data_IF_745675061757
#
_entry.id   IF_745675061757
#
_cell.length_a   1.000
_cell.length_b   1.000
_cell.length_c   1.000
_cell.angle_alpha   90.00
_cell.angle_beta   90.00
_cell.angle_gamma   90.00
#
_symmetry.space_group_name_H-M   'P 1'
#
loop_
_entity.id
_entity.type
_entity.pdbx_description
1 polymer ?
#
# COMPACT_ATOMS: atom_id res chain seq x y z
N UNK A 1 1.57 8.96 9.64
CA UNK A 1 2.45 8.34 9.13
C UNK A 1 3.60 8.09 10.24
N UNK A 2 4.16 6.84 10.38
CA UNK A 2 5.36 6.67 10.86
C UNK A 2 6.71 7.04 10.63
N UNK A 3 6.42 7.02 9.16
CA UNK A 3 8.07 7.15 8.12
C UNK A 3 7.55 8.77 7.35
N UNK A 4 8.45 9.36 7.54
CA UNK A 4 8.15 10.30 6.73
C UNK A 4 9.71 10.52 5.70
N UNK A 5 9.23 11.22 4.47
CA UNK A 5 10.40 11.85 3.52
C UNK A 5 11.15 13.09 3.90
N UNK A 6 11.91 13.70 4.17
CA UNK A 6 12.27 15.09 4.27
C UNK A 6 13.91 15.47 3.36
N UNK A 7 13.56 16.24 2.37
CA UNK A 7 14.80 16.66 2.08
C UNK A 7 15.71 15.24 1.18
N UNK A 8 14.90 14.49 1.24
CA UNK A 8 15.93 13.33 0.75
C UNK A 8 16.36 12.07 1.63
N UNK A 9 16.13 12.42 2.86
CA UNK A 9 16.57 11.69 3.77
C UNK A 9 14.72 11.01 4.65
N UNK A 10 14.91 9.62 4.87
CA UNK A 10 13.90 8.97 5.44
C UNK A 10 13.92 8.88 7.05
N UNK A 11 12.95 9.57 7.60
CA UNK A 11 12.86 9.67 9.16
C UNK A 11 11.97 8.24 9.43
N UNK A 12 12.19 7.78 10.46
CA UNK A 12 11.41 6.63 11.02
C UNK A 12 11.37 6.95 12.41
N UNK A 13 10.34 7.56 13.16
CA UNK A 13 9.62 7.33 14.02
C UNK A 13 9.43 6.02 15.22
N UNK A 14 10.23 5.54 15.61
CA UNK A 14 10.09 4.79 15.98
C UNK A 14 8.98 4.55 16.90
N UNK A 15 8.98 5.50 18.24
CA UNK A 15 7.86 4.96 18.77
C UNK A 15 6.17 5.25 18.23
N UNK A 16 6.51 6.41 17.15
CA UNK A 16 5.21 6.23 16.71
C UNK A 16 4.93 5.12 15.39
N UNK A 17 5.82 4.48 15.02
CA UNK A 17 5.46 3.06 14.33
C UNK A 17 5.87 1.73 15.24
N UNK A 18 6.02 1.85 16.40
CA UNK A 18 5.52 1.05 17.78
C UNK A 18 3.95 1.21 18.02
N UNK A 19 3.35 2.69 18.28
CA UNK A 19 2.40 2.37 18.47
C UNK A 19 1.11 2.74 17.29
N UNK A 20 1.49 2.92 16.02
CA UNK A 20 0.49 2.55 15.21
C UNK A 20 0.51 1.15 14.45
N UNK A 21 1.71 0.38 14.58
CA UNK A 21 1.74 -0.64 14.43
C UNK A 21 0.95 -1.94 15.24
N UNK A 22 1.39 -1.80 16.20
CA UNK A 22 0.02 -2.01 17.60
C UNK A 22 -1.54 -1.81 17.31
N UNK A 23 -1.63 -0.49 17.08
CA UNK A 23 -3.22 -0.44 16.57
C UNK A 23 -3.52 -1.14 15.38
N UNK A 24 -2.59 -1.55 14.77
CA UNK A 24 -2.99 -1.96 12.96
C UNK A 24 -2.88 -3.58 13.58
N UNK A 25 -2.15 -4.57 14.74
CA UNK A 25 -2.73 -5.68 14.90
C UNK A 25 -4.00 -5.93 15.59
N UNK A 26 -4.14 -5.04 16.41
CA UNK A 26 -5.27 -5.23 17.13
C UNK A 26 -6.58 -4.77 16.82
N UNK A 27 -6.82 -3.81 15.82
CA UNK A 27 -7.98 -3.36 15.07
C UNK A 27 -8.15 -4.35 14.13
N UNK A 28 -7.63 -5.35 13.75
CA UNK A 28 -7.28 -6.30 12.05
C UNK A 28 -8.68 -6.55 11.83
N UNK A 29 -8.86 -6.46 10.73
CA UNK A 29 -10.55 -6.48 10.33
C UNK A 29 -10.86 -8.33 9.94
N UNK A 30 -11.02 -9.11 10.12
CA UNK A 30 -11.28 -10.46 10.11
C UNK A 30 -10.64 -10.91 8.70
N UNK A 31 -10.78 -10.19 7.57
CA UNK A 31 -10.18 -10.98 6.07
C UNK A 31 -8.57 -10.83 6.08
N UNK A 32 -8.23 -9.98 7.20
CA UNK A 32 -6.32 -9.75 7.47
C UNK A 32 -5.66 -10.61 8.10
N UNK A 33 -6.72 -11.37 9.51
CA UNK A 33 -5.88 -12.18 10.25
C UNK A 33 -5.12 -13.65 10.31
N UNK A 34 -5.46 -14.53 9.15
CA UNK A 34 -5.21 -15.17 8.26
C UNK A 34 -3.36 -14.61 8.10
N UNK A 35 -3.41 -13.61 7.34
CA UNK A 35 -2.03 -13.14 6.93
C UNK A 35 -1.35 -12.43 8.50
N UNK A 36 -1.88 -11.78 9.12
CA UNK A 36 -1.60 -11.32 10.23
C UNK A 36 -0.73 -12.61 10.96
N UNK A 37 -1.57 -13.62 11.15
CA UNK A 37 -0.85 -14.86 11.23
C UNK A 37 -0.08 -15.73 10.89
N UNK A 38 0.06 -16.00 9.69
CA UNK A 38 1.36 -15.84 8.97
C UNK A 38 2.65 -15.01 9.21
N UNK A 39 2.75 -13.75 9.30
CA UNK A 39 3.46 -12.56 9.56
C UNK A 39 4.67 -12.96 10.93
N UNK A 40 3.16 -13.24 12.06
CA UNK A 40 3.37 -13.56 13.56
C UNK A 40 4.76 -14.86 13.33
N UNK A 41 4.17 -16.13 12.65
CA UNK A 41 4.49 -17.11 12.62
C UNK A 41 6.25 -16.78 12.54
N UNK A 42 5.67 -16.97 11.36
CA UNK A 42 7.65 -15.93 10.84
C UNK A 42 8.31 -14.74 11.88
N UNK A 43 7.88 -14.07 12.88
CA UNK A 43 8.63 -13.39 13.58
C UNK A 43 8.45 -14.28 15.03
N UNK A 44 8.36 -16.09 15.12
CA UNK A 44 8.51 -17.21 15.88
C UNK A 44 7.70 -17.00 17.07
N UNK A 45 6.37 -16.15 16.14
CA UNK A 45 5.09 -16.52 17.56
C UNK A 45 3.82 -17.14 16.57
N UNK A 46 4.15 -19.11 17.06
CA UNK A 46 3.04 -19.64 16.77
C UNK A 46 1.69 -19.64 16.87
N UNK A 47 1.73 -19.03 18.93
CA UNK A 47 0.45 -18.88 19.29
C UNK A 47 0.16 -17.47 19.91
N UNK A 48 -0.05 -16.38 18.89
CA UNK A 48 0.30 -14.96 19.49
C UNK A 48 -0.87 -14.64 19.90
N UNK A 49 -1.12 -14.36 21.32
CA UNK A 49 -1.63 -13.76 21.85
C UNK A 49 -1.76 -12.38 22.10
N UNK A 50 -2.34 -11.52 22.85
CA UNK A 50 -2.19 -9.95 23.11
C UNK A 50 -1.25 -9.95 23.81
N UNK A 51 -0.50 -11.15 24.93
CA UNK A 51 0.57 -10.26 25.47
C UNK A 51 1.84 -10.54 25.01
N UNK A 52 1.63 -12.00 24.22
CA UNK A 52 2.79 -12.53 23.34
C UNK A 52 3.15 -11.32 22.41
N UNK A 53 2.56 -11.27 21.75
CA UNK A 53 2.68 -9.37 20.53
C UNK A 53 2.65 -8.35 21.36
N UNK A 54 2.91 -8.35 22.60
CA UNK A 54 3.54 -6.76 23.18
C UNK A 54 4.52 -7.17 23.76
N UNK A 55 4.83 -7.99 24.72
CA UNK A 55 6.05 -8.27 24.48
C UNK A 55 6.92 -8.63 23.78
N UNK A 56 6.85 -8.94 22.46
CA UNK A 56 7.75 -9.17 21.07
C UNK A 56 7.80 -8.06 20.15
N UNK A 57 6.65 -7.03 20.63
CA UNK A 57 6.59 -6.21 19.42
C UNK A 57 7.41 -4.93 19.18
N UNK A 58 8.71 -5.36 19.48
CA UNK A 58 9.82 -4.71 19.57
C UNK A 58 10.92 -5.64 18.05
N UNK A 59 10.49 -6.48 18.35
CA UNK A 59 10.91 -7.35 17.10
C UNK A 59 9.70 -7.34 16.06
N UNK A 60 9.16 -7.45 16.18
CA UNK A 60 7.82 -7.64 15.28
C UNK A 60 7.79 -6.20 14.44
N UNK A 61 8.22 -5.13 15.14
CA UNK A 61 8.56 -4.23 14.17
C UNK A 61 9.97 -3.77 13.70
N UNK A 62 10.95 -4.73 14.35
CA UNK A 62 11.91 -4.50 12.96
C UNK A 62 11.69 -5.48 12.20
N UNK A 63 10.97 -6.42 12.15
CA UNK A 63 10.33 -6.91 10.93
C UNK A 63 9.74 -6.31 9.60
N UNK A 64 8.67 -5.68 10.13
CA UNK A 64 7.94 -4.58 9.35
C UNK A 64 8.65 -3.21 9.30
N UNK A 65 9.80 -2.58 9.54
CA UNK A 65 10.80 -1.65 9.51
C UNK A 65 10.87 -1.36 8.34
N UNK A 66 10.99 -2.18 7.14
CA UNK A 66 11.76 -2.44 5.70
C UNK A 66 10.02 -1.70 4.88
N UNK A 67 9.30 -2.59 5.38
CA UNK A 67 7.63 -1.98 4.96
C UNK A 67 7.65 -0.08 4.97
N UNK A 68 7.79 0.27 6.12
CA UNK A 68 7.87 1.67 6.16
C UNK A 68 9.03 2.75 5.20
N UNK A 69 10.10 1.70 5.58
CA UNK A 69 11.14 2.41 4.75
C UNK A 69 11.20 2.08 2.99
N UNK A 70 10.92 1.28 2.51
CA UNK A 70 10.32 1.30 0.99
C UNK A 70 9.66 1.46 0.59
N UNK A 71 8.15 1.77 1.43
CA UNK A 71 7.17 3.15 1.00
C UNK A 71 7.62 3.77 0.64
N UNK A 72 8.53 4.63 1.62
CA UNK A 72 9.10 5.45 1.18
C UNK A 72 10.05 5.89 0.20
N UNK A 73 10.94 4.92 0.04
CA UNK A 73 11.73 5.00 -1.43
C UNK A 73 11.25 4.42 -2.48
N UNK A 74 9.87 3.74 -2.43
CA UNK A 74 8.94 3.51 -3.37
C UNK A 74 8.48 5.21 -4.21
N UNK A 75 7.50 5.89 -2.98
CA UNK A 75 7.44 7.14 -3.23
C UNK A 75 8.01 8.48 -3.49
N UNK A 76 9.41 8.21 -3.42
CA UNK A 76 10.46 8.92 -3.95
C UNK A 76 10.90 8.52 -5.33
N UNK A 77 11.34 7.29 -5.76
CA UNK A 77 11.34 6.85 -7.00
C UNK A 77 10.14 7.13 -8.17
N UNK A 78 9.35 6.96 -7.50
CA UNK A 78 7.66 7.47 -8.51
C UNK A 78 7.75 8.49 -9.41
N UNK A 79 7.99 8.24 -10.50
CA UNK A 79 7.37 9.66 -11.42
C UNK A 79 6.03 9.69 -12.06
N UNK A 80 5.39 8.46 -11.53
CA UNK A 80 4.10 8.89 -12.86
C UNK A 80 3.70 9.82 -12.09
N UNK A 81 3.09 10.18 -11.23
CA UNK A 81 2.19 11.37 -10.73
C UNK A 81 3.21 12.62 -11.08
N UNK A 82 3.29 14.05 -12.14
CA UNK A 82 3.33 14.56 -11.69
C UNK A 82 2.67 15.74 -9.93
N UNK A 83 3.87 16.13 -10.01
CA UNK A 83 3.65 16.37 -8.40
C UNK A 83 2.73 17.91 -8.12
N UNK A 84 2.82 18.35 -9.06
CA UNK A 84 2.00 19.89 -9.28
C UNK A 84 0.49 19.51 -9.69
N UNK A 85 0.18 18.58 -10.85
CA UNK A 85 -1.30 17.79 -11.30
C UNK A 85 -1.80 17.04 -10.06
N UNK A 86 -0.92 16.43 -9.30
CA UNK A 86 -0.96 15.30 -7.97
C UNK A 86 -1.94 16.58 -7.19
N UNK A 87 -1.03 17.61 -6.46
CA UNK A 87 -1.46 18.64 -5.43
C UNK A 87 -2.41 19.46 -6.15
N UNK A 88 -3.02 19.90 -7.28
CA UNK A 88 -3.91 20.20 -8.08
C UNK A 88 -5.10 19.49 -7.88
N UNK A 89 -5.02 18.09 -8.20
CA UNK A 89 -5.93 16.94 -8.04
C UNK A 89 -6.67 16.95 -6.87
N UNK A 90 -5.66 16.51 -5.81
CA UNK A 90 -6.00 16.26 -3.99
C UNK A 90 -6.76 17.69 -3.74
N UNK A 91 -6.13 19.28 -4.23
CA UNK A 91 -6.91 20.44 -3.66
C UNK A 91 -8.28 20.79 -4.47
N UNK A 92 -8.65 20.50 -5.64
CA UNK A 92 -9.35 20.10 -6.17
C UNK A 92 -10.65 19.46 -5.82
N UNK A 93 -10.39 18.19 -5.27
CA UNK A 93 -11.73 17.44 -4.70
C UNK A 93 -11.48 16.63 -3.22
N UNK A 94 -11.20 17.96 -2.46
CA UNK A 94 -10.82 17.76 -0.85
C UNK A 94 -12.48 16.95 -0.40
N UNK A 95 -11.85 15.78 0.60
CA UNK A 95 -12.88 14.77 1.15
C UNK A 95 -13.30 14.07 0.88
N UNK A 96 -12.90 13.89 -0.76
CA UNK A 96 -13.84 12.83 -1.77
C UNK A 96 -13.54 11.40 -2.16
N UNK A 97 -14.41 10.95 -2.62
CA UNK A 97 -13.67 9.40 -3.13
C UNK A 97 -12.67 9.74 -4.52
N UNK A 98 -12.89 10.53 -4.38
CA UNK A 98 -11.55 11.23 -5.75
C UNK A 98 -10.28 11.43 -4.86
N UNK A 99 -10.17 11.96 -4.37
CA UNK A 99 -8.97 12.19 -2.97
C UNK A 99 -8.45 10.72 -2.38
N UNK A 100 -9.19 10.23 -2.29
CA UNK A 100 -9.30 9.28 -1.90
C UNK A 100 -8.51 7.62 -2.68
N UNK A 101 -8.78 7.80 -3.81
CA UNK A 101 -8.54 7.17 -5.00
C UNK A 101 -7.01 7.16 -5.73
N UNK A 102 -6.88 8.90 -5.61
CA UNK A 102 -5.59 9.43 -6.03
C UNK A 102 -4.72 8.86 -4.85
N UNK A 103 -4.83 9.22 -3.35
CA UNK A 103 -3.91 9.01 -2.45
C UNK A 103 -3.30 7.15 -2.89
N UNK A 104 -4.70 6.43 -2.71
CA UNK A 104 -4.30 4.68 -2.81
C UNK A 104 -3.66 4.44 -4.11
N UNK A 105 -3.64 5.10 -5.38
CA UNK A 105 -3.05 4.93 -5.90
C UNK A 105 -1.36 5.56 -5.82
N UNK A 106 -1.31 6.32 -5.52
CA UNK A 106 0.12 6.78 -5.09
C UNK A 106 0.67 5.67 -4.40
N UNK A 107 0.10 5.63 -2.99
CA UNK A 107 0.76 4.12 -2.09
C UNK A 107 1.32 3.11 -3.04
N UNK A 108 0.05 2.68 -4.14
CA UNK A 108 0.35 1.38 -4.26
C UNK A 108 1.27 1.52 -5.61
N UNK A 109 1.70 2.46 -6.45
CA UNK A 109 2.79 2.44 -7.10
C UNK A 109 4.11 2.92 -6.33
N UNK A 110 3.56 3.76 -5.47
CA UNK A 110 5.00 3.62 -4.53
C UNK A 110 5.59 1.85 -4.09
N UNK A 111 4.43 1.37 -3.32
CA UNK A 111 4.78 -0.21 -3.02
C UNK A 111 5.27 -1.34 -4.25
N UNK A 112 4.73 -1.03 -5.47
CA UNK A 112 5.09 -1.78 -6.56
C UNK A 112 5.80 -1.30 -7.18
N UNK A 113 6.47 -0.15 -7.01
CA UNK A 113 7.85 0.36 -7.90
C UNK A 113 8.74 -0.56 -7.37
N UNK A 114 9.67 -0.95 -9.17
CA UNK A 114 11.20 -1.43 -8.63
C UNK A 114 12.27 -1.31 -7.42
N UNK A 115 11.98 -0.06 -6.88
CA UNK A 115 12.59 0.04 -5.61
C UNK A 115 11.63 0.32 -4.70
N UNK A 116 10.58 -0.16 -4.58
CA UNK A 116 9.68 -0.29 -3.46
C UNK A 116 9.19 -0.92 -2.74
N UNK A 117 8.16 -1.28 -2.12
CA UNK A 117 7.98 -2.22 -0.68
C UNK A 117 8.02 -3.71 -1.22
N UNK A 118 7.13 -3.87 -2.25
CA UNK A 118 7.07 -5.37 -2.78
C UNK A 118 8.11 -5.74 -3.26
N UNK A 119 8.81 -5.26 -4.49
CA UNK A 119 10.24 -5.54 -4.79
C UNK A 119 11.63 -5.66 -4.11
N UNK A 120 11.26 -5.25 -3.15
CA UNK A 120 12.50 -5.06 -1.82
C UNK A 120 12.23 -6.35 -1.24
N UNK A 121 10.65 -6.25 -0.25
CA UNK A 121 10.35 -8.35 0.21
C UNK A 121 10.72 -9.40 -0.65
N UNK A 122 10.67 -9.38 -1.58
CA UNK A 122 10.48 -10.38 -2.73
C UNK A 122 11.93 -10.57 -2.89
N UNK A 123 12.89 -9.92 -3.24
CA UNK A 123 14.03 -10.19 -3.35
C UNK A 123 15.19 -10.68 -1.94
N UNK A 124 14.76 -9.65 -0.70
CA UNK A 124 15.17 -10.54 0.25
C UNK A 124 14.63 -11.58 1.07
N UNK A 125 13.53 -11.91 0.52
CA UNK A 125 12.66 -13.55 1.07
C UNK A 125 11.98 -12.80 2.31
N UNK A 126 11.67 -11.48 2.32
CA UNK A 126 11.30 -11.31 3.42
C UNK A 126 9.73 -11.94 3.60
N UNK A 127 9.37 -12.53 4.34
CA UNK A 127 8.25 -13.95 4.91
C UNK A 127 6.85 -12.52 5.78
N UNK A 128 7.68 -12.20 6.56
CA UNK A 128 6.90 -11.62 7.94
C UNK A 128 6.62 -10.30 7.19
N UNK A 129 7.37 -9.63 6.41
CA UNK A 129 7.00 -8.42 5.81
C UNK A 129 5.95 -8.39 5.07
N UNK A 130 6.22 -9.69 4.31
CA UNK A 130 4.91 -9.93 3.13
C UNK A 130 3.91 -10.25 3.66
N UNK A 131 3.62 -10.72 5.00
CA UNK A 131 3.00 -11.37 6.08
C UNK A 131 1.62 -10.27 6.36
N UNK A 132 2.48 -9.14 6.92
CA UNK A 132 2.20 -7.81 7.47
C UNK A 132 1.84 -6.93 6.71
N UNK A 133 2.18 -6.82 5.03
CA UNK A 133 1.96 -6.06 3.82
C UNK A 133 0.34 -7.01 3.43
N UNK A 134 0.33 -7.91 3.40
CA UNK A 134 -1.09 -8.74 2.97
C UNK A 134 -2.22 -8.10 4.24
N UNK A 135 -1.85 -8.42 5.49
CA UNK A 135 -2.53 -8.40 6.30
C UNK A 135 -3.46 -6.64 6.93
N UNK A 136 -2.62 -5.85 5.94
CA UNK A 136 -2.59 -4.02 6.55
C UNK A 136 -2.99 -3.81 5.28
N UNK A 137 -3.94 -4.66 4.46
CA UNK A 137 -3.91 -4.16 2.28
C UNK A 137 -5.48 -4.47 2.77
N UNK A 138 -6.26 -2.93 2.94
CA UNK A 138 -7.28 -2.99 3.04
C UNK A 138 -7.78 -1.36 2.21
N UNK A 139 -9.48 -1.81 2.36
CA UNK A 139 -10.21 -0.63 1.90
C UNK A 139 -9.84 -0.25 0.64
N UNK A 140 -9.73 1.11 0.05
CA UNK A 140 -9.14 1.41 -1.69
C UNK A 140 -8.15 0.60 -2.36
N UNK A 141 -7.40 0.94 -1.81
CA UNK A 141 -5.58 -0.24 -1.59
C UNK A 141 -6.08 -1.99 -2.24
N UNK A 142 -6.95 -2.36 -1.20
CA UNK A 142 -7.35 -3.75 -1.70
C UNK A 142 -8.05 -4.07 -3.05
N UNK A 143 -8.95 -2.62 -2.83
CA UNK A 143 -9.96 -2.81 -4.44
C UNK A 143 -9.04 -2.78 -5.72
N UNK A 144 -7.81 -1.81 -5.24
CA UNK A 144 -6.89 -1.00 -6.43
C UNK A 144 -5.59 -2.54 -7.12
N UNK A 145 -5.83 -3.87 -5.94
CA UNK A 145 -4.49 -4.70 -6.18
C UNK A 145 -5.37 -6.06 -5.60
N UNK A 146 -6.45 -6.26 -6.43
CA UNK A 146 -7.28 -7.73 -6.74
C UNK A 146 -6.43 -8.68 -5.98
N UNK A 147 -5.51 -8.72 -7.61
CA UNK A 147 -4.59 -10.16 -7.43
C UNK A 147 -3.59 -10.61 -6.01
N UNK A 148 -3.45 -9.55 -5.47
CA UNK A 148 -2.35 -9.80 -3.85
C UNK A 148 -2.87 -10.43 -3.51
N UNK A 149 -4.57 -10.68 -3.36
CA UNK A 149 -4.59 -11.55 -1.67
C UNK A 149 -4.62 -13.60 -2.25
N UNK A 150 -5.03 -13.12 -3.77
CA UNK A 150 -5.14 -14.81 -4.59
C UNK A 150 -3.26 -15.11 -4.65
N UNK A 151 -2.43 -14.44 -4.86
CA UNK A 151 -1.26 -14.76 -5.08
C UNK A 151 -0.78 -14.71 -3.77
N UNK A 152 -0.96 -14.22 -2.56
CA UNK A 152 -0.78 -14.19 -1.01
C UNK A 152 -0.86 -16.16 -0.61
N UNK A 153 -2.36 -15.98 -1.22
CA UNK A 153 -2.82 -17.30 -0.59
C UNK A 153 -2.16 -18.41 -1.24
N UNK A 154 -1.92 -18.21 -2.43
CA UNK A 154 -0.96 -19.08 -3.11
C UNK A 154 0.65 -19.37 -2.76
N UNK A 155 1.17 -18.25 -2.24
CA UNK A 155 2.27 -17.95 -1.98
C UNK A 155 2.80 -18.65 -0.47
N UNK A 156 1.51 -18.56 0.49
CA UNK A 156 1.81 -19.32 1.55
C UNK A 156 1.76 -20.68 1.60
N UNK A 157 1.15 -21.59 0.64
CA UNK A 157 1.32 -23.33 0.06
C UNK A 157 2.22 -23.05 0.02
N UNK A 158 2.66 -22.29 -1.53
CA UNK A 158 4.38 -22.98 -2.04
C UNK A 158 5.64 -22.47 -1.90
N UNK A 159 5.87 -20.95 -0.86
CA UNK A 159 6.60 -20.37 -0.63
C UNK A 159 7.42 -20.05 -2.00
N UNK A 160 6.77 -19.62 -3.29
CA UNK A 160 7.03 -19.57 -4.46
C UNK A 160 6.71 -17.91 -4.68
N UNK A 161 8.07 -16.91 -4.68
CA UNK A 161 8.15 -15.83 -4.45
C UNK A 161 7.61 -15.05 -6.04
N UNK A 162 7.91 -15.91 -7.27
CA UNK A 162 7.52 -15.52 -8.73
C UNK A 162 6.18 -15.35 -8.55
N UNK A 163 5.01 -16.01 -7.70
CA UNK A 163 3.84 -15.66 -7.60
C UNK A 163 3.20 -14.02 -6.97
N UNK A 164 3.63 -13.43 -6.41
CA UNK A 164 4.34 -12.73 -5.75
C UNK A 164 5.06 -11.51 -6.23
N UNK A 165 6.00 -11.94 -7.24
CA UNK A 165 6.98 -10.93 -8.25
C UNK A 165 5.52 -10.71 -9.52
N UNK A 166 4.97 -11.52 -10.02
CA UNK A 166 4.04 -11.57 -11.05
C UNK A 166 2.63 -10.86 -10.86
N UNK A 167 2.33 -11.08 -9.26
CA UNK A 167 0.97 -9.98 -9.05
C UNK A 167 2.03 -8.27 -8.78
N UNK A 168 2.97 -8.58 -8.16
CA UNK A 168 3.85 -6.73 -8.07
C UNK A 168 3.20 -6.32 -9.16
N UNK A 169 3.97 -7.04 -10.43
CA UNK A 169 4.33 -6.29 -11.51
C UNK A 169 2.34 -5.77 -12.44
N UNK A 170 1.75 -6.60 -12.02
CA UNK A 170 0.32 -6.93 -12.51
C UNK A 170 -0.32 -5.28 -11.59
N UNK A 171 -0.16 -5.53 -10.35
CA UNK A 171 -0.46 -4.18 -9.54
C UNK A 171 0.23 -2.93 -9.98
N UNK A 172 1.39 -2.93 -10.16
CA UNK A 172 2.42 -2.05 -11.03
C UNK A 172 1.41 -1.05 -11.92
N UNK A 173 1.38 -2.15 -13.06
CA UNK A 173 1.04 -1.78 -14.12
C UNK A 173 -0.75 -1.18 -14.01
N UNK A 174 -1.21 -1.76 -13.73
CA UNK A 174 -2.82 -1.13 -13.11
C UNK A 174 -2.73 -0.16 -12.93
N UNK A 175 -2.10 0.18 -11.15
CA UNK A 175 -2.11 1.30 -10.59
C UNK A 175 -1.92 2.40 -11.61
N UNK A 176 -0.18 1.95 -12.42
CA UNK A 176 -0.37 3.14 -13.39
C UNK A 176 -1.05 3.43 -14.74
N UNK A 177 -2.34 2.32 -15.24
CA UNK A 177 -3.16 2.74 -15.96
C UNK A 177 -4.12 3.36 -15.71
N UNK A 178 -4.77 3.29 -14.60
CA UNK A 178 -6.03 3.59 -13.66
C UNK A 178 -5.13 5.53 -13.31
N UNK A 179 -3.86 5.61 -13.04
CA UNK A 179 -3.69 6.88 -12.65
C UNK A 179 -3.53 7.69 -13.82
N UNK A 180 -3.48 7.20 -15.20
CA UNK A 180 -2.92 7.66 -16.40
C UNK A 180 -4.32 8.22 -16.93
N UNK A 181 -5.59 7.31 -16.70
CA UNK A 181 -6.95 7.79 -16.97
C UNK A 181 -7.44 9.12 -15.81
N UNK A 182 -7.22 8.44 -14.67
CA UNK A 182 -7.59 9.52 -13.51
C UNK A 182 -7.07 11.12 -14.31
N UNK A 183 -5.86 11.18 -14.35
CA UNK A 183 -5.00 12.75 -15.01
C UNK A 183 -5.74 12.83 -15.90
N UNK A 184 -6.21 12.54 -17.18
CA UNK A 184 -6.66 12.51 -18.34
C UNK A 184 -8.02 12.91 -18.13
N UNK A 185 -9.36 12.62 -17.69
CA UNK A 185 -10.04 12.88 -16.60
C UNK A 185 -10.60 14.44 -16.30
N UNK A 186 -9.12 14.40 -15.04
CA UNK A 186 -8.79 15.56 -14.39
C UNK A 186 -8.74 16.51 -15.35
N UNK A 187 -7.86 16.70 -16.59
CA UNK A 187 -7.72 17.61 -17.09
C UNK A 187 -8.20 18.09 -18.53
N UNK A 188 -9.08 17.10 -18.93
CA UNK A 188 -10.19 17.15 -19.70
C UNK A 188 -11.34 18.00 -18.71
N UNK A 189 -11.60 17.96 -17.64
CA UNK A 189 -12.17 18.41 -17.72
C UNK A 189 -12.26 20.02 -16.32
N UNK A 190 -10.78 20.15 -16.45
CA UNK A 190 -10.19 21.45 -16.13
C UNK A 190 -9.97 22.66 -17.14
N UNK A 191 -9.85 21.81 -18.03
CA UNK A 191 -9.21 22.57 -19.48
C UNK A 191 -11.10 22.88 -19.98
N UNK A 192 -12.00 22.16 -19.78
CA UNK A 192 -13.18 22.94 -20.45
C UNK A 192 -13.96 23.82 -18.99
N UNK A 193 -13.62 23.75 -17.82
CA UNK A 193 -14.13 24.32 -16.78
C UNK A 193 -15.55 23.46 -16.37
N UNK A 194 -14.94 22.32 -16.50
CA UNK A 194 -16.45 21.23 -16.01
C UNK A 194 -15.67 20.26 -14.93
N UNK A 195 -15.53 20.88 -13.88
CA UNK A 195 -14.97 19.87 -12.79
C UNK A 195 -15.82 18.89 -11.79
N UNK A 196 -17.00 19.22 -12.13
CA UNK A 196 -17.68 18.12 -11.72
C UNK A 196 -18.18 17.23 -12.12
N UNK A 197 -18.00 17.36 -14.05
CA UNK A 197 -18.10 16.59 -14.75
C UNK A 197 -16.66 15.60 -14.43
N UNK A 198 -15.60 15.69 -14.47
CA UNK A 198 -14.15 15.18 -14.12
C UNK A 198 -14.37 13.99 -13.02
N UNK A 199 -14.90 14.98 -11.50
CA UNK A 199 -15.24 14.15 -10.61
C UNK A 199 -15.71 12.52 -11.08
N UNK A 200 -17.52 13.02 -11.57
CA UNK A 200 -18.47 12.21 -12.19
C UNK A 200 -17.97 11.23 -12.74
N UNK A 201 -16.95 11.31 -13.96
CA UNK A 201 -16.49 10.41 -14.48
C UNK A 201 -14.95 9.57 -14.13
N UNK A 202 -14.62 10.55 -12.97
CA UNK A 202 -13.36 9.47 -12.59
C UNK A 202 -14.58 8.50 -11.34
N UNK A 203 -15.18 8.60 -10.41
CA UNK A 203 -16.27 8.41 -9.18
C UNK A 203 -16.25 6.89 -10.37
N UNK A 204 -17.23 7.15 -11.47
CA UNK A 204 -18.21 6.68 -12.56
C UNK A 204 -16.84 5.10 -13.04
N UNK A 205 -16.10 5.63 -13.51
CA UNK A 205 -15.14 4.49 -14.63
C UNK A 205 -14.47 4.17 -13.85
N UNK A 206 -13.63 4.48 -12.72
CA UNK A 206 -12.27 4.19 -11.52
C UNK A 206 -12.83 3.39 -10.44
N UNK A 207 -14.09 3.60 -10.18
CA UNK A 207 -14.10 3.24 -8.85
C UNK A 207 -15.40 1.67 -8.59
N UNK A 208 -16.28 2.14 -10.20
CA UNK A 208 -17.46 1.11 -10.20
C UNK A 208 -17.28 -0.32 -10.61
N UNK A 209 -15.60 -0.55 -9.94
CA UNK A 209 -15.78 -2.40 -10.72
C UNK A 209 -15.65 -3.01 -9.06
N UNK A 210 -16.43 -3.39 -8.68
CA UNK A 210 -16.76 -4.71 -8.08
C UNK A 210 -17.31 -5.35 -8.05
#
# INVERSE_FOLDING_TARGET
>A
MPALTQEQQILLRTDSARMFLWDQMVYIKKSGRPALRFALEHCGLKTPDSEAMQQHLSAILAEQKDNYIYHEIGELSDSTFDANIWRELIATFPHSPVELLARALKDLLADTHPSGTLHHLIENRKFAGLGFYAAFLDGMLKELFPHLREAFINFTKTGNWRIIKDATIAGHQHAKNVSAEMIELYQAGKNNNQLRWAKEQIERRLMKQS
#
